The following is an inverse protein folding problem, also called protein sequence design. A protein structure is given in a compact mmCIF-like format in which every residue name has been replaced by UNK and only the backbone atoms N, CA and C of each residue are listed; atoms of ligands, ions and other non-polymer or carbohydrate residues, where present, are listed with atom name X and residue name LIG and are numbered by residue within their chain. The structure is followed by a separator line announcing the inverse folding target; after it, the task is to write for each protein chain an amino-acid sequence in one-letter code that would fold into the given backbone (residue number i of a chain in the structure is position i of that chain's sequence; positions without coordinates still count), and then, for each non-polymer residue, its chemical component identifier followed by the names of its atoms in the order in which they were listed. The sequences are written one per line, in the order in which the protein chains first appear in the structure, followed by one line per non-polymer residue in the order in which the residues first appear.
data_IF_551211149558
#
_entry.id   IF_551211149558
#
_cell.length_a   1.000
_cell.length_b   1.000
_cell.length_c   1.000
_cell.angle_alpha   90.00
_cell.angle_beta   90.00
_cell.angle_gamma   90.00
#
_symmetry.space_group_name_H-M   'P 1'
#
loop_
_entity.id
_entity.type
_entity.pdbx_description
1 polymer ?
#
# COMPACT_ATOMS: atom_id res chain seq x y z
N UNK A 1 -8.40 37.29 -0.30
CA UNK A 1 -9.21 36.41 -0.07
C UNK A 1 -8.76 35.67 1.21
N UNK A 2 -7.35 35.14 1.27
CA UNK A 2 -7.05 33.93 2.29
C UNK A 2 -6.33 35.02 3.29
N UNK A 3 -6.36 36.02 3.55
CA UNK A 3 -6.28 36.73 4.73
C UNK A 3 -7.56 37.18 5.61
N UNK A 4 -8.84 37.13 4.71
CA UNK A 4 -9.93 37.08 5.07
C UNK A 4 -10.53 36.09 6.29
N UNK A 5 -10.49 34.94 5.46
CA UNK A 5 -10.76 33.55 6.01
C UNK A 5 -9.36 33.54 7.44
N UNK A 6 -8.12 33.29 7.13
CA UNK A 6 -7.28 33.60 8.02
C UNK A 6 -7.88 33.98 9.54
N UNK A 7 -8.53 34.80 9.21
CA UNK A 7 -8.79 35.96 10.91
C UNK A 7 -10.12 35.47 10.94
N UNK A 8 -10.72 35.26 10.49
CA UNK A 8 -12.51 34.34 10.47
C UNK A 8 -12.17 33.29 11.48
N UNK A 9 -11.11 32.02 11.04
CA UNK A 9 -10.31 30.90 11.41
C UNK A 9 -10.15 31.10 12.61
N UNK A 10 -9.03 31.92 12.96
CA UNK A 10 -8.11 32.10 14.02
C UNK A 10 -9.38 32.49 15.33
N UNK A 11 -9.84 33.88 14.89
CA UNK A 11 -10.85 34.56 15.82
C UNK A 11 -12.09 33.84 16.39
N UNK A 12 -13.27 33.04 15.49
CA UNK A 12 -14.27 33.13 15.63
C UNK A 12 -14.74 31.65 16.05
N UNK A 13 -13.59 30.04 15.23
CA UNK A 13 -13.95 29.29 15.09
C UNK A 13 -13.40 28.16 15.91
N UNK A 14 -11.64 28.74 16.66
CA UNK A 14 -11.38 27.92 17.51
C UNK A 14 -10.91 26.65 17.17
N UNK A 15 -11.19 25.92 16.01
CA UNK A 15 -11.28 24.36 16.03
C UNK A 15 -9.80 24.61 14.47
N UNK A 16 -8.43 24.29 14.39
CA UNK A 16 -7.81 24.20 13.44
C UNK A 16 -7.82 23.35 12.69
N UNK A 17 -9.09 23.37 11.29
CA UNK A 17 -9.20 21.95 10.62
C UNK A 17 -7.78 21.71 9.95
N UNK A 18 -8.24 20.34 10.09
CA UNK A 18 -6.61 19.76 9.48
C UNK A 18 -6.45 19.77 7.97
N UNK A 19 -7.88 20.34 7.29
CA UNK A 19 -7.64 20.68 6.08
C UNK A 19 -6.82 21.81 5.49
N UNK A 20 -7.13 23.04 6.57
CA UNK A 20 -6.14 24.12 6.69
C UNK A 20 -5.00 23.61 6.41
N UNK A 21 -3.79 23.21 7.25
CA UNK A 21 -3.04 22.62 7.40
C UNK A 21 -2.64 21.79 6.04
N UNK A 22 -3.48 20.85 5.74
CA UNK A 22 -3.12 20.07 4.37
C UNK A 22 -2.87 20.94 3.27
N UNK A 23 -4.14 21.63 2.92
CA UNK A 23 -3.59 22.83 1.53
C UNK A 23 -2.37 23.74 1.85
N UNK A 24 -2.23 24.26 3.32
CA UNK A 24 -0.81 24.66 2.67
C UNK A 24 0.26 23.94 2.66
N UNK A 25 0.17 22.42 3.22
CA UNK A 25 1.11 21.52 2.95
C UNK A 25 1.00 21.80 1.42
N UNK A 26 0.33 21.55 0.86
CA UNK A 26 -0.13 20.95 -0.85
C UNK A 26 0.54 22.44 -1.36
N UNK A 27 -0.14 23.46 -1.15
CA UNK A 27 0.62 24.71 -1.96
C UNK A 27 1.92 25.02 -1.48
N UNK A 28 2.36 24.55 -0.84
CA UNK A 28 3.96 24.66 -0.70
C UNK A 28 5.14 23.71 -1.29
N UNK A 29 4.45 22.38 -1.62
CA UNK A 29 5.00 21.33 -2.07
C UNK A 29 4.93 21.62 -3.66
N UNK A 30 3.15 22.11 -4.37
CA UNK A 30 3.15 22.41 -5.85
C UNK A 30 4.20 23.67 -5.87
N UNK A 31 4.83 24.99 -5.35
CA UNK A 31 5.92 25.57 -5.30
C UNK A 31 7.14 24.98 -5.83
N UNK A 32 7.46 24.22 -4.70
CA UNK A 32 8.48 23.43 -4.79
C UNK A 32 9.08 22.79 -5.94
N UNK A 33 7.89 22.06 -6.40
CA UNK A 33 7.69 21.26 -7.94
C UNK A 33 8.01 22.03 -9.03
N UNK A 34 7.79 23.08 -9.29
CA UNK A 34 7.44 23.95 -10.44
C UNK A 34 9.64 24.78 -10.05
N UNK A 35 9.72 24.84 -9.02
CA UNK A 35 10.87 25.43 -9.41
C UNK A 35 12.32 24.28 -9.22
N UNK A 36 11.85 23.18 -8.89
CA UNK A 36 12.54 22.02 -9.30
C UNK A 36 12.63 21.70 -10.84
N UNK A 37 11.51 22.01 -11.44
CA UNK A 37 11.16 21.87 -12.92
C UNK A 37 12.17 22.10 -13.19
N UNK A 38 12.23 23.53 -12.99
CA UNK A 38 13.18 24.84 -13.83
C UNK A 38 14.44 24.55 -13.64
N UNK A 39 15.00 24.19 -12.44
CA UNK A 39 16.10 23.98 -12.31
C UNK A 39 16.75 22.46 -12.82
N UNK A 40 15.78 21.83 -13.60
CA UNK A 40 16.09 20.76 -14.75
C UNK A 40 15.88 19.33 -14.14
N UNK A 41 15.71 19.14 -13.07
CA UNK A 41 15.48 18.08 -12.45
C UNK A 41 13.94 16.65 -13.04
N UNK A 42 14.39 15.53 -13.09
CA UNK A 42 13.69 14.91 -13.88
C UNK A 42 11.94 14.91 -13.51
N UNK A 43 11.32 15.21 -14.25
CA UNK A 43 9.63 15.36 -13.95
C UNK A 43 9.64 13.85 -13.14
N UNK A 44 9.65 12.75 -13.22
CA UNK A 44 9.08 11.55 -13.24
C UNK A 44 9.29 11.51 -11.34
N UNK A 45 11.01 11.72 -11.52
CA UNK A 45 11.36 11.73 -10.11
C UNK A 45 10.76 12.79 -9.09
N UNK A 46 10.35 13.91 -9.76
CA UNK A 46 9.77 14.84 -8.72
C UNK A 46 8.34 14.21 -8.31
N UNK A 47 7.58 13.53 -9.40
CA UNK A 47 6.13 13.01 -8.90
C UNK A 47 6.45 12.08 -8.19
N UNK A 48 7.45 11.03 -8.36
CA UNK A 48 7.13 9.75 -7.36
C UNK A 48 7.74 10.72 -5.98
N UNK A 49 8.41 11.43 -6.09
CA UNK A 49 8.45 12.38 -4.35
C UNK A 49 7.44 12.81 -3.96
N UNK A 50 6.74 13.62 -4.31
CA UNK A 50 5.46 14.50 -4.25
C UNK A 50 4.07 12.85 -3.94
N UNK A 51 4.25 12.41 -4.42
CA UNK A 51 2.83 10.86 -4.02
C UNK A 51 4.11 10.49 -3.15
N UNK A 52 4.64 10.20 -2.40
CA UNK A 52 5.65 9.36 -1.12
C UNK A 52 5.16 10.64 0.45
N UNK A 53 5.33 11.88 -0.32
CA UNK A 53 5.05 13.16 0.47
C UNK A 53 3.78 13.25 0.98
N UNK A 54 2.67 12.65 -0.25
CA UNK A 54 1.29 12.89 0.14
C UNK A 54 0.87 11.70 0.63
N UNK A 55 1.59 10.91 0.85
CA UNK A 55 1.10 9.64 2.01
C UNK A 55 0.34 10.04 3.17
N UNK A 56 1.01 10.90 3.69
CA UNK A 56 0.69 11.01 5.33
C UNK A 56 -0.82 11.62 5.18
N UNK A 57 -1.37 12.53 4.43
CA UNK A 57 -2.63 12.92 4.03
C UNK A 57 -3.91 12.07 3.69
N UNK A 58 -3.04 10.89 3.28
CA UNK A 58 -4.26 10.15 3.05
C UNK A 58 -4.30 8.97 4.19
N UNK A 59 -3.49 9.49 5.29
CA UNK A 59 -3.39 7.95 6.34
C UNK A 59 -2.59 6.87 6.29
N UNK A 60 -1.96 6.93 5.11
CA UNK A 60 -0.62 6.22 4.97
C UNK A 60 0.80 6.69 5.60
N UNK A 61 0.91 6.06 6.77
CA UNK A 61 2.33 6.91 7.53
C UNK A 61 3.35 5.60 7.59
N UNK A 62 4.16 5.58 6.37
CA UNK A 62 4.98 3.77 6.17
C UNK A 62 6.03 4.45 7.00
N UNK A 63 6.75 3.45 8.50
CA UNK A 63 7.47 2.75 8.77
C UNK A 63 8.82 2.77 7.60
N UNK A 64 9.84 3.69 7.65
CA UNK A 64 11.01 3.99 6.76
C UNK A 64 12.13 3.12 7.99
N UNK A 65 13.18 2.59 7.31
CA UNK A 65 14.39 2.31 7.52
C UNK A 65 14.59 1.27 9.13
N UNK A 66 13.40 1.04 9.13
CA UNK A 66 13.62 -0.12 10.59
C UNK A 66 12.28 -1.11 10.12
N UNK A 67 12.24 -2.46 10.57
CA UNK A 67 10.95 -3.08 10.69
C UNK A 67 9.90 -2.54 11.45
N UNK A 68 8.78 -2.43 10.95
CA UNK A 68 7.46 -2.38 11.67
C UNK A 68 6.99 -3.23 12.59
N UNK A 69 7.51 -4.61 12.75
CA UNK A 69 7.36 -5.58 13.62
C UNK A 69 8.27 -5.38 15.01
N UNK A 70 9.45 -4.77 14.59
CA UNK A 70 10.34 -5.38 15.55
C UNK A 70 11.16 -3.86 15.73
N UNK A 71 11.29 -3.02 14.75
CA UNK A 71 12.06 -1.77 15.26
C UNK A 71 13.29 -2.28 14.58
N UNK A 72 14.01 -2.95 14.27
CA UNK A 72 15.28 -3.65 13.84
C UNK A 72 15.72 -2.85 13.00
N UNK A 73 17.50 -2.63 12.64
CA UNK A 73 17.38 -1.93 11.06
C UNK A 73 18.96 -2.19 10.54
N UNK A 74 19.46 -3.26 11.15
CA UNK A 74 20.57 -4.36 10.79
C UNK A 74 20.34 -5.33 9.34
N UNK A 75 18.90 -5.59 9.04
CA UNK A 75 18.58 -6.86 8.37
C UNK A 75 18.33 -5.75 7.03
N UNK A 76 18.44 -6.43 5.89
CA UNK A 76 17.44 -6.14 4.46
C UNK A 76 15.91 -5.97 5.03
N UNK A 77 15.64 -4.66 4.38
CA UNK A 77 14.39 -4.88 4.63
C UNK A 77 13.62 -4.63 3.42
N UNK A 78 12.14 -5.21 3.25
CA UNK A 78 11.17 -5.24 2.08
C UNK A 78 9.94 -4.61 2.87
N UNK A 79 8.72 -3.89 2.06
CA UNK A 79 8.06 -3.54 1.75
C UNK A 79 6.62 -4.31 2.44
N UNK A 80 5.56 -4.38 3.52
CA UNK A 80 4.36 -4.63 3.74
C UNK A 80 3.78 -3.92 3.46
N UNK A 81 2.22 -3.98 2.74
CA UNK A 81 1.29 -3.22 2.72
C UNK A 81 0.52 -3.43 3.77
N UNK A 82 0.18 -4.84 4.52
CA UNK A 82 -0.67 -4.88 5.81
C UNK A 82 -0.19 -4.05 7.24
N UNK A 83 1.38 -4.06 7.07
CA UNK A 83 2.15 -2.72 7.98
C UNK A 83 2.08 -1.49 7.34
N UNK A 84 1.71 -1.41 6.50
CA UNK A 84 2.13 0.22 5.55
C UNK A 84 3.44 0.31 6.03
N UNK A 85 4.28 -0.40 5.45
CA UNK A 85 6.10 0.10 6.15
C UNK A 85 6.88 -0.96 5.97
N UNK A 86 8.08 -0.95 6.17
CA UNK A 86 9.08 -2.03 5.73
C UNK A 86 9.30 -2.92 7.14
N UNK A 87 9.61 -4.06 6.51
CA UNK A 87 9.94 -5.64 7.97
C UNK A 87 10.92 -5.83 7.01
N UNK A 88 12.18 -6.22 8.62
CA UNK A 88 13.11 -6.87 7.95
C UNK A 88 13.00 -8.43 7.57
N UNK A 89 14.09 -9.48 7.00
CA UNK A 89 14.26 -10.54 6.87
C UNK A 89 13.94 -11.44 7.79
N UNK A 90 13.34 -11.38 9.02
CA UNK A 90 12.84 -12.46 10.08
C UNK A 90 11.45 -11.68 9.64
N UNK A 91 10.75 -11.03 9.17
CA UNK A 91 9.60 -10.55 9.58
C UNK A 91 8.87 -10.72 7.79
N UNK A 92 9.26 -11.42 6.75
CA UNK A 92 8.86 -11.15 5.56
C UNK A 92 7.68 -12.27 5.24
N UNK A 93 7.37 -13.17 6.24
CA UNK A 93 5.98 -13.18 6.35
C UNK A 93 4.73 -12.33 6.53
N UNK A 94 4.96 -11.60 7.19
CA UNK A 94 4.05 -10.18 7.27
C UNK A 94 3.97 -9.62 5.95
N UNK A 95 5.19 -9.62 4.86
CA UNK A 95 4.31 -9.22 3.37
C UNK A 95 3.49 -9.76 2.85
N UNK A 96 2.16 -8.70 3.07
CA UNK A 96 0.94 -9.90 1.97
C UNK A 96 1.40 -9.45 0.25
N UNK A 97 2.32 -9.85 -0.24
CA UNK A 97 2.26 -9.73 -1.86
C UNK A 97 1.41 -10.15 -2.35
N UNK A 98 1.08 -9.59 -3.45
CA UNK A 98 0.85 -10.17 -4.66
C UNK A 98 1.48 -11.33 -5.10
N UNK A 99 0.68 -12.43 -5.59
CA UNK A 99 0.87 -13.36 -6.14
C UNK A 99 1.48 -15.03 -5.65
N UNK A 100 1.40 -14.59 -3.99
CA UNK A 100 1.93 -14.94 -3.19
C UNK A 100 0.76 -16.36 -2.69
N UNK A 101 0.69 -17.25 -2.98
CA UNK A 101 0.90 -18.69 -2.45
C UNK A 101 0.67 -18.98 -0.80
N UNK A 102 -0.40 -18.80 0.08
CA UNK A 102 0.03 -19.22 1.39
C UNK A 102 -1.03 -20.04 1.96
N UNK A 103 -0.91 -20.93 2.92
CA UNK A 103 -1.69 -21.74 3.89
C UNK A 103 -2.10 -21.03 5.22
N UNK A 104 -3.02 -20.93 5.36
CA UNK A 104 -3.95 -19.85 6.41
C UNK A 104 -4.56 -21.01 7.78
N UNK A 105 -4.78 -20.51 8.64
CA UNK A 105 -5.38 -21.13 9.65
C UNK A 105 -6.19 -20.17 9.93
N UNK A 106 -7.71 -20.63 10.37
CA UNK A 106 -9.07 -19.84 10.78
C UNK A 106 -9.88 -19.99 11.28
N UNK A 107 -11.09 -19.69 11.46
CA UNK A 107 -12.99 -20.33 11.73
C UNK A 107 -13.71 -19.97 10.43
N UNK A 108 -13.64 -21.10 9.96
CA UNK A 108 -14.97 -20.97 8.79
C UNK A 108 -16.23 -21.28 9.43
N UNK A 109 -17.27 -20.19 9.32
CA UNK A 109 -18.42 -20.50 9.67
C UNK A 109 -19.63 -20.98 8.49
N UNK A 110 -20.21 -21.43 8.83
CA UNK A 110 -21.34 -21.50 7.84
C UNK A 110 -22.73 -20.32 7.52
N UNK A 111 -22.48 -19.48 8.65
CA UNK A 111 -23.12 -18.27 8.16
C UNK A 111 -22.36 -17.08 8.46
N UNK A 112 -22.68 -16.17 8.12
CA UNK A 112 -21.88 -14.27 8.58
C UNK A 112 -20.50 -14.65 8.47
N UNK A 113 -19.67 -13.91 8.81
CA UNK A 113 -18.16 -13.73 8.74
C UNK A 113 -17.47 -14.76 8.95
N UNK A 114 -16.73 -15.42 8.13
CA UNK A 114 -15.02 -16.16 8.56
C UNK A 114 -14.45 -15.26 8.77
N UNK A 115 -12.92 -15.92 9.81
CA UNK A 115 -11.69 -15.24 10.10
C UNK A 115 -10.92 -16.03 9.86
N UNK A 116 -9.36 -15.33 9.37
CA UNK A 116 -8.17 -16.35 9.31
C UNK A 116 -7.38 -15.20 10.30
N UNK A 117 -6.67 -16.17 11.20
CA UNK A 117 -5.94 -16.09 12.48
C UNK A 117 -4.90 -15.86 12.35
N UNK A 118 -3.60 -16.59 11.13
CA UNK A 118 -2.42 -16.80 11.09
C UNK A 118 -2.40 -17.50 9.67
N UNK A 119 -1.08 -17.02 9.18
CA UNK A 119 -0.26 -17.31 8.40
C UNK A 119 0.14 -18.50 8.75
N UNK A 120 0.50 -20.26 7.89
CA UNK A 120 1.11 -21.20 8.34
C UNK A 120 2.19 -21.26 7.65
N UNK A 121 2.06 -20.70 6.65
CA UNK A 121 3.61 -20.97 5.37
C UNK A 121 2.99 -19.76 3.84
N UNK A 122 3.56 -19.06 3.71
CA UNK A 122 3.44 -18.62 2.35
C UNK A 122 4.65 -18.76 1.31
N UNK A 123 4.71 -18.82 0.53
CA UNK A 123 5.72 -19.20 -0.94
C UNK A 123 5.46 -17.92 -1.65
N UNK A 124 6.36 -16.87 -1.71
CA UNK A 124 5.96 -15.81 -2.93
C UNK A 124 7.05 -16.25 -4.35
N UNK A 125 6.02 -16.07 -5.26
CA UNK A 125 6.92 -16.45 -6.93
C UNK A 125 7.68 -15.70 -7.36
N UNK A 126 8.95 -15.23 -7.07
CA UNK A 126 10.02 -14.28 -7.42
C UNK A 126 9.89 -13.88 -9.04
N UNK A 127 9.57 -15.19 -9.81
CA UNK A 127 9.76 -15.67 -11.20
C UNK A 127 8.27 -14.58 -11.77
N UNK A 128 7.44 -14.88 -10.63
CA UNK A 128 6.12 -13.96 -11.62
C UNK A 128 6.13 -12.21 -10.71
N UNK A 129 6.56 -12.25 -9.74
CA UNK A 129 7.35 -10.23 -9.06
C UNK A 129 8.10 -10.07 -10.37
N UNK A 130 9.13 -10.69 -10.53
CA UNK A 130 10.54 -10.11 -11.30
C UNK A 130 10.54 -10.02 -12.83
N UNK A 131 9.28 -11.09 -13.71
CA UNK A 131 8.44 -10.95 -15.25
C UNK A 131 7.54 -10.15 -15.19
N UNK A 132 7.68 -9.17 -15.67
CA UNK A 132 6.59 -7.88 -16.19
C UNK A 132 5.33 -8.94 -17.24
N UNK A 133 5.87 -9.36 -17.66
CA UNK A 133 4.95 -10.38 -18.99
C UNK A 133 3.89 -11.60 -18.39
N UNK A 134 4.73 -12.15 -17.36
CA UNK A 134 3.90 -13.44 -16.50
C UNK A 134 3.24 -12.53 -15.77
N UNK A 135 3.84 -11.23 -14.56
CA UNK A 135 2.95 -10.81 -13.55
C UNK A 135 1.72 -10.28 -14.92
N UNK A 136 1.85 -9.43 -15.49
CA UNK A 136 0.86 -9.13 -16.23
C UNK A 136 -0.27 -10.22 -17.02
N UNK A 137 0.15 -11.51 -17.41
CA UNK A 137 -0.71 -12.22 -17.47
C UNK A 137 -1.58 -12.90 -16.07
N UNK A 138 -0.61 -12.91 -15.61
CA UNK A 138 -1.30 -14.03 -14.49
C UNK A 138 -2.32 -12.84 -13.97
N UNK A 139 -2.14 -11.87 -13.46
CA UNK A 139 -3.30 -10.80 -12.83
C UNK A 139 -4.29 -11.15 -14.40
N UNK A 140 -4.30 -10.86 -15.59
CA UNK A 140 -5.01 -11.10 -16.26
C UNK A 140 -5.85 -12.06 -16.05
N UNK A 141 -5.62 -13.04 -15.49
CA UNK A 141 -6.23 -14.51 -15.85
C UNK A 141 -6.95 -14.68 -14.27
N UNK A 142 -6.63 -13.78 -13.20
CA UNK A 142 -6.98 -13.68 -11.89
C UNK A 142 -8.40 -12.86 -12.10
N UNK A 143 -7.95 -12.19 -12.69
CA UNK A 143 -9.58 -11.06 -12.98
C UNK A 143 -10.45 -11.91 -13.80
N UNK A 144 -9.98 -12.38 -14.98
CA UNK A 144 -11.06 -13.26 -15.78
C UNK A 144 -11.68 -14.15 -14.73
N UNK A 145 -10.91 -15.29 -13.61
CA UNK A 145 -11.74 -16.07 -13.15
C UNK A 145 -12.49 -15.13 -11.85
N UNK A 146 -12.12 -14.41 -11.28
CA UNK A 146 -12.89 -13.62 -10.33
C UNK A 146 -14.47 -12.75 -11.23
N UNK A 147 -13.89 -12.98 -12.24
CA UNK A 147 -15.33 -12.27 -12.94
C UNK A 147 -16.32 -13.61 -13.45
N UNK A 148 -15.52 -14.65 -14.00
CA UNK A 148 -16.03 -15.60 -14.59
C UNK A 148 -16.77 -16.72 -13.43
N UNK A 149 -16.77 -16.72 -12.43
CA UNK A 149 -17.39 -17.61 -11.15
C UNK A 149 -18.35 -16.72 -10.10
N UNK A 150 -19.04 -17.03 -9.65
CA UNK A 150 -19.64 -16.13 -8.45
C UNK A 150 -19.21 -16.98 -7.39
N UNK A 151 -19.31 -15.58 -6.36
CA UNK A 151 -18.59 -15.61 -5.08
C UNK A 151 -18.78 -16.70 -3.99
N UNK A 152 -17.80 -17.03 -3.04
CA UNK A 152 -18.32 -18.08 -2.09
C UNK A 152 -18.57 -19.60 -2.45
N UNK A 153 -18.29 -19.80 -3.81
CA UNK A 153 -18.19 -21.13 -4.76
C UNK A 153 -16.77 -21.93 -4.33
N UNK A 154 -16.46 -23.21 -4.32
CA UNK A 154 -15.33 -23.76 -4.48
C UNK A 154 -14.86 -23.78 -5.81
N UNK A 155 -13.04 -23.29 -6.10
CA UNK A 155 -13.01 -23.35 -7.27
C UNK A 155 -11.76 -23.92 -7.76
N UNK A 156 -11.84 -25.32 -6.83
CA UNK A 156 -10.45 -26.51 -6.69
C UNK A 156 -10.25 -26.59 -8.15
N UNK A 157 -10.72 -27.06 -8.78
CA UNK A 157 -10.22 -27.33 -10.43
C UNK A 157 -8.79 -25.96 -10.85
N UNK A 158 -9.86 -24.91 -11.09
CA UNK A 158 -8.80 -23.77 -11.29
C UNK A 158 -8.05 -23.00 -10.62
N UNK A 159 -8.40 -23.66 -8.98
CA UNK A 159 -7.11 -23.30 -8.23
C UNK A 159 -5.78 -24.10 -8.85
N UNK A 160 -5.77 -25.41 -8.58
CA UNK A 160 -4.95 -26.37 -9.09
C UNK A 160 -4.39 -26.76 -10.53
N UNK A 161 -5.30 -26.09 -11.53
CA UNK A 161 -4.60 -25.90 -12.85
C UNK A 161 -3.53 -24.46 -12.20
N UNK A 162 -3.92 -23.41 -11.76
CA UNK A 162 -3.57 -22.45 -11.64
C UNK A 162 -1.73 -22.39 -11.26
N UNK A 163 -1.85 -23.77 -9.93
CA UNK A 163 -0.50 -24.07 -9.47
C UNK A 163 0.21 -24.52 -9.87
N UNK A 164 -0.34 -25.81 -11.32
CA UNK A 164 0.57 -26.57 -11.86
C UNK A 164 1.76 -25.81 -12.53
#
# INVERSE_FOLDING_TARGET
MARVMDKLYDDQVGVHLRAKSFIQQLSGLAKLALEKLEEGLDPQGLANYFEVQLLPAFGLNPTWGECAVCGRRDLPLDFSEKLNGTICQIHWDQAVQPMTIATFEGTLNQTGLSFINSVKESHHSRELMMDVEKNAYMTYILGLIDAAFVDNQPIEKWFNFLMM
#
